data_IF_610104840834
#
_entry.id   IF_610104840834
#
_cell.length_a   1.000
_cell.length_b   1.000
_cell.length_c   1.000
_cell.angle_alpha   90.00
_cell.angle_beta   90.00
_cell.angle_gamma   90.00
#
_symmetry.space_group_name_H-M   'P 1'
#
loop_
_entity.id
_entity.type
_entity.pdbx_description
1 polymer ?
#
# COMPACT_ATOMS: atom_id res chain seq x y z
N UNK A 1 -13.91 8.04 55.28
CA UNK A 1 -14.04 8.42 53.52
C UNK A 1 -15.22 9.20 53.30
N UNK A 2 -14.40 10.19 52.28
CA UNK A 2 -16.19 10.76 51.52
C UNK A 2 -16.42 10.08 50.71
N UNK A 3 -17.25 9.84 50.25
CA UNK A 3 -18.11 8.81 48.78
C UNK A 3 -17.83 9.63 48.03
N UNK A 4 -17.21 9.97 46.74
CA UNK A 4 -16.97 10.83 45.54
C UNK A 4 -17.87 10.11 44.81
N UNK A 5 -18.59 11.12 44.37
CA UNK A 5 -19.71 10.75 43.02
C UNK A 5 -19.21 9.95 42.03
N UNK A 6 -19.97 9.06 41.36
CA UNK A 6 -19.85 8.28 40.10
C UNK A 6 -19.25 9.01 38.97
N UNK A 7 -19.96 10.74 38.89
CA UNK A 7 -20.13 11.74 38.14
C UNK A 7 -18.86 12.62 37.94
N UNK A 8 -17.83 12.47 39.05
CA UNK A 8 -16.52 12.94 39.01
C UNK A 8 -15.90 11.64 37.69
N UNK A 9 -16.07 10.53 37.91
CA UNK A 9 -15.06 9.58 37.37
C UNK A 9 -15.27 9.68 35.95
N UNK A 10 -16.70 9.91 35.54
CA UNK A 10 -17.10 9.73 34.02
C UNK A 10 -16.24 11.04 33.40
N UNK A 11 -16.02 12.51 34.16
CA UNK A 11 -14.93 13.29 33.66
C UNK A 11 -13.73 13.51 33.51
N UNK A 12 -13.03 12.15 34.13
CA UNK A 12 -11.56 12.23 34.06
C UNK A 12 -10.89 12.14 33.00
N UNK A 13 -9.83 12.71 32.39
CA UNK A 13 -9.06 12.03 30.88
C UNK A 13 -8.60 11.07 31.69
N UNK A 14 -8.20 10.19 30.67
CA UNK A 14 -7.32 9.17 30.45
C UNK A 14 -5.72 9.08 31.09
N UNK A 15 -4.79 10.57 31.36
CA UNK A 15 -4.42 11.11 32.48
C UNK A 15 -4.48 10.63 33.76
N UNK A 16 -5.36 11.48 33.91
CA UNK A 16 -5.96 11.60 35.12
C UNK A 16 -6.25 10.12 35.78
N UNK A 17 -7.05 9.76 34.82
CA UNK A 17 -7.30 8.33 35.23
C UNK A 17 -6.33 7.31 36.22
N UNK A 18 -5.55 7.45 35.02
CA UNK A 18 -4.13 6.28 35.51
C UNK A 18 -3.68 6.98 37.03
N UNK A 19 -3.38 8.18 36.84
CA UNK A 19 -2.56 8.51 38.32
C UNK A 19 -4.02 8.14 39.52
N UNK A 20 -5.14 8.70 39.42
CA UNK A 20 -6.04 8.39 40.42
C UNK A 20 -5.78 6.63 40.83
N UNK A 21 -6.15 5.82 39.62
CA UNK A 21 -5.61 4.34 39.70
C UNK A 21 -4.17 4.11 40.62
N UNK A 22 -3.58 4.29 40.32
CA UNK A 22 -2.37 4.33 41.08
C UNK A 22 -2.46 4.40 42.50
N UNK A 23 -2.82 6.04 42.82
CA UNK A 23 -3.43 6.50 44.23
C UNK A 23 -4.42 5.48 44.90
N UNK A 24 -5.06 5.14 44.74
CA UNK A 24 -6.09 4.57 44.65
C UNK A 24 -5.27 3.14 45.67
N UNK A 25 -4.67 1.91 44.16
CA UNK A 25 -4.17 1.02 44.73
C UNK A 25 -3.11 1.36 45.72
N UNK A 26 -1.94 2.54 45.84
CA UNK A 26 -1.08 3.18 46.73
C UNK A 26 -1.87 3.17 48.38
N UNK A 27 -3.16 3.40 48.45
CA UNK A 27 -4.38 3.33 49.20
C UNK A 27 -4.73 2.04 50.07
N UNK A 28 -4.55 0.84 49.02
CA UNK A 28 -5.28 -0.13 49.43
C UNK A 28 -6.67 0.36 49.17
N UNK A 29 -7.46 0.95 48.44
CA UNK A 29 -8.86 1.46 48.13
C UNK A 29 -8.98 0.65 46.91
N UNK A 30 -9.39 -0.85 47.14
CA UNK A 30 -10.35 -1.85 46.01
C UNK A 30 -11.34 -1.36 45.48
N UNK A 31 -12.29 -0.43 46.19
CA UNK A 31 -13.83 0.09 45.60
C UNK A 31 -13.39 0.99 44.59
N UNK A 32 -12.34 1.95 45.17
CA UNK A 32 -11.94 3.10 44.32
C UNK A 32 -11.38 2.56 43.03
N UNK A 33 -10.62 1.68 43.12
CA UNK A 33 -9.76 1.24 41.78
C UNK A 33 -11.02 0.00 40.92
N UNK A 34 -11.86 -0.61 41.79
CA UNK A 34 -13.46 -0.84 40.75
C UNK A 34 -14.12 0.59 40.27
N UNK A 35 -14.47 1.33 40.63
CA UNK A 35 -15.50 2.46 40.34
C UNK A 35 -14.01 3.16 38.93
N UNK A 36 -13.00 3.37 39.25
CA UNK A 36 -12.21 3.94 38.03
C UNK A 36 -12.04 2.74 36.65
N UNK A 37 -12.45 1.75 36.87
CA UNK A 37 -12.36 0.51 35.96
C UNK A 37 -13.86 0.92 35.22
N UNK A 38 -15.01 0.61 36.14
CA UNK A 38 -16.38 0.25 35.79
C UNK A 38 -16.71 1.55 34.98
N UNK A 39 -16.14 2.51 35.32
CA UNK A 39 -16.71 3.94 34.61
C UNK A 39 -15.72 4.96 33.60
N UNK A 40 -14.61 3.56 33.15
CA UNK A 40 -13.80 4.43 32.31
C UNK A 40 -14.79 3.89 30.91
N UNK A 41 -14.75 5.26 29.90
CA UNK A 41 -15.57 5.37 28.87
C UNK A 41 -14.62 4.00 27.71
N UNK A 42 -15.76 2.90 27.50
CA UNK A 42 -15.96 1.94 26.55
C UNK A 42 -15.93 2.57 24.85
N UNK A 43 -15.06 2.70 24.20
CA UNK A 43 -14.76 3.10 22.94
C UNK A 43 -14.99 2.15 22.00
N UNK A 44 -15.81 1.71 21.05
CA UNK A 44 -15.52 0.59 19.99
C UNK A 44 -14.92 1.42 18.86
N UNK A 45 -13.78 0.79 18.51
CA UNK A 45 -12.64 1.40 17.15
C UNK A 45 -13.03 -0.04 16.67
N UNK A 46 -13.26 1.13 14.88
CA UNK A 46 -13.88 0.53 14.21
C UNK A 46 -12.27 0.68 13.17
N UNK A 47 -11.64 -0.34 12.59
CA UNK A 47 -10.56 -0.77 11.85
C UNK A 47 -11.24 -0.93 10.06
N UNK A 48 -10.02 -0.28 8.92
CA UNK A 48 -10.33 -1.06 7.90
C UNK A 48 -9.86 -2.37 7.86
N UNK A 49 -10.32 -3.24 7.26
CA UNK A 49 -9.49 -4.28 7.05
C UNK A 49 -8.20 -4.36 6.84
N UNK A 50 -6.87 -5.07 7.96
CA UNK A 50 -6.05 -4.68 7.68
C UNK A 50 -5.20 -5.01 6.24
N UNK A 51 -6.04 -6.39 5.70
CA UNK A 51 -5.87 -7.26 4.81
C UNK A 51 -6.03 -6.69 3.15
N UNK A 52 -6.91 -5.77 3.39
CA UNK A 52 -7.44 -5.01 2.71
C UNK A 52 -6.51 -3.62 2.76
N UNK A 53 -6.47 -3.02 3.17
CA UNK A 53 -5.12 -1.86 3.37
C UNK A 53 -3.84 -2.23 2.83
N UNK A 54 -3.32 -3.64 3.63
CA UNK A 54 -1.98 -4.01 2.65
C UNK A 54 -1.97 -4.43 1.02
N UNK A 55 -3.36 -5.09 0.79
CA UNK A 55 -3.34 -5.09 -0.54
C UNK A 55 -3.47 -4.01 -1.11
N UNK A 56 -4.38 -2.97 -0.49
CA UNK A 56 -4.26 -1.97 -1.51
C UNK A 56 -2.40 -0.94 -1.22
N UNK A 57 -1.86 -0.93 -0.59
CA UNK A 57 -0.76 -0.67 -0.46
C UNK A 57 0.27 -0.89 -1.22
N UNK A 58 0.93 -2.43 -1.48
CA UNK A 58 0.99 -3.32 -2.46
C UNK A 58 0.77 -2.80 -3.54
N UNK A 59 -0.75 -3.00 -4.13
CA UNK A 59 -0.85 -2.19 -5.46
C UNK A 59 -0.47 -1.29 -5.66
N UNK A 60 -0.55 -0.26 -5.42
CA UNK A 60 0.11 0.77 -5.52
C UNK A 60 1.50 0.76 -5.32
N UNK A 61 2.13 0.01 -4.82
CA UNK A 61 4.00 -0.11 -4.52
C UNK A 61 4.08 -0.28 -6.04
N UNK A 62 3.27 -1.36 -6.56
CA UNK A 62 3.77 -2.41 -7.65
C UNK A 62 3.55 -1.23 -9.06
N UNK A 63 2.35 -0.52 -8.91
CA UNK A 63 2.03 0.46 -10.14
C UNK A 63 3.18 1.07 -10.06
N UNK A 64 3.70 1.77 -9.07
CA UNK A 64 4.82 2.97 -9.26
C UNK A 64 6.08 1.96 -9.35
N UNK A 65 6.40 1.10 -9.47
CA UNK A 65 7.78 0.54 -9.68
C UNK A 65 7.36 -0.54 -10.98
N UNK A 66 6.21 -0.51 -11.64
CA UNK A 66 6.73 -0.48 -13.28
C UNK A 66 6.22 0.42 -14.08
N UNK A 67 5.83 1.87 -13.47
CA UNK A 67 6.20 2.74 -14.21
C UNK A 67 7.52 3.09 -14.03
N UNK A 68 8.31 3.37 -13.09
CA UNK A 68 9.49 3.22 -12.78
C UNK A 68 10.39 2.31 -14.09
N UNK A 69 10.15 1.15 -14.46
CA UNK A 69 10.94 -0.09 -14.96
C UNK A 69 10.39 0.22 -16.37
N UNK A 70 9.04 1.07 -16.65
CA UNK A 70 8.63 1.52 -17.96
C UNK A 70 9.61 3.02 -18.36
N UNK A 71 9.77 3.12 -17.34
CA UNK A 71 10.40 4.77 -17.73
C UNK A 71 11.97 4.60 -18.13
N UNK A 72 12.29 3.31 -17.15
CA UNK A 72 13.88 3.16 -17.53
C UNK A 72 14.39 2.19 -18.94
N UNK A 73 13.06 1.12 -19.38
CA UNK A 73 13.51 1.04 -20.34
C UNK A 73 13.51 2.30 -21.61
N UNK A 74 12.10 2.60 -21.59
CA UNK A 74 12.22 4.11 -22.56
C UNK A 74 13.73 4.74 -22.37
N UNK A 75 14.03 5.26 -21.45
CA UNK A 75 15.83 6.19 -21.56
C UNK A 75 16.43 4.74 -22.56
N UNK A 76 16.47 3.98 -21.85
CA UNK A 76 17.59 2.66 -22.09
C UNK A 76 17.49 2.36 -23.49
N UNK A 77 16.17 2.58 -24.23
CA UNK A 77 16.24 2.64 -25.45
C UNK A 77 16.90 3.55 -25.89
N UNK A 78 16.56 4.92 -25.75
CA UNK A 78 16.97 6.26 -26.69
C UNK A 78 18.79 6.41 -26.12
N UNK A 79 19.24 5.89 -25.25
CA UNK A 79 20.43 5.72 -24.62
C UNK A 79 21.03 5.06 -25.78
N UNK A 80 20.60 3.66 -25.84
CA UNK A 80 21.74 3.00 -26.75
C UNK A 80 20.61 3.04 -28.49
N UNK A 81 20.15 3.92 -28.73
CA UNK A 81 20.06 4.06 -30.17
C UNK A 81 21.27 5.14 -30.28
N UNK A 82 21.85 5.50 -29.49
CA UNK A 82 23.03 6.71 -30.02
C UNK A 82 24.49 5.75 -29.13
N UNK A 83 24.30 5.05 -28.61
CA UNK A 83 25.96 4.26 -28.12
C UNK A 83 25.51 2.86 -28.74
N UNK A 84 24.51 2.12 -28.80
CA UNK A 84 24.52 0.81 -29.53
C UNK A 84 23.48 0.43 -30.19
N UNK A 85 22.68 0.55 -31.11
CA UNK A 85 21.99 0.52 -31.93
C UNK A 85 21.54 -0.71 -31.82
N UNK A 86 22.88 -1.65 -31.39
CA UNK A 86 22.48 -3.39 -31.40
C UNK A 86 21.07 -3.87 -30.66
N UNK A 87 21.37 -3.21 -29.52
CA UNK A 87 20.93 -3.43 -28.49
C UNK A 87 19.69 -2.61 -27.90
N UNK A 88 19.47 -1.60 -28.64
CA UNK A 88 18.24 -0.70 -28.42
C UNK A 88 16.69 -1.58 -28.45
N UNK A 89 16.51 -2.74 -29.56
CA UNK A 89 15.46 -3.41 -29.59
C UNK A 89 15.34 -4.20 -28.07
N UNK A 90 16.53 -4.63 -27.38
CA UNK A 90 15.98 -5.48 -26.55
C UNK A 90 15.24 -4.28 -25.04
N UNK A 91 15.75 -2.90 -25.23
CA UNK A 91 14.80 -2.12 -24.49
C UNK A 91 13.55 -2.05 -24.55
N UNK A 92 12.87 -2.22 -25.96
CA UNK A 92 12.01 -2.31 -26.51
C UNK A 92 10.78 -3.56 -26.45
N UNK A 93 12.00 -4.59 -26.00
CA UNK A 93 11.20 -5.70 -25.65
C UNK A 93 10.74 -5.73 -24.43
N UNK A 94 11.88 -5.16 -23.38
CA UNK A 94 11.87 -5.30 -21.93
C UNK A 94 10.64 -4.29 -21.79
N UNK A 95 10.58 -2.88 -22.24
CA UNK A 95 9.18 -2.38 -22.54
C UNK A 95 7.71 -3.05 -22.49
N UNK A 96 7.50 -3.60 -23.47
CA UNK A 96 6.50 -4.38 -24.28
C UNK A 96 5.99 -5.95 -23.17
N UNK A 97 7.46 -6.62 -22.49
CA UNK A 97 6.78 -7.52 -21.67
C UNK A 97 6.47 -7.25 -20.64
N UNK A 98 7.22 -5.63 -19.52
CA UNK A 98 6.54 -5.15 -18.57
C UNK A 98 5.65 -4.50 -18.47
N UNK A 99 5.08 -3.67 -19.51
CA UNK A 99 3.19 -3.83 -19.95
C UNK A 99 2.31 -4.70 -20.17
N UNK A 100 2.97 -6.02 -20.36
CA UNK A 100 2.15 -6.87 -20.71
C UNK A 100 2.33 -7.89 -19.34
N UNK A 101 2.71 -7.50 -18.75
CA UNK A 101 3.17 -8.56 -17.25
C UNK A 101 2.45 -7.42 -16.15
N UNK A 102 2.33 -6.14 -16.42
CA UNK A 102 1.17 -5.11 -15.24
C UNK A 102 -0.16 -5.88 -16.22
N UNK A 103 -0.10 -5.79 -17.29
CA UNK A 103 -1.98 -5.89 -17.86
C UNK A 103 -2.22 -7.24 -16.85
N UNK A 104 -1.64 -8.15 -16.96
CA UNK A 104 -1.96 -9.84 -16.53
C UNK A 104 -2.26 -9.48 -15.38
N UNK A 105 -1.13 -8.69 -14.11
CA UNK A 105 -1.49 -8.71 -13.09
C UNK A 105 -2.49 -7.91 -12.66
N UNK A 106 -3.11 -6.60 -12.93
CA UNK A 106 -4.17 -6.45 -13.24
C UNK A 106 -5.56 -7.03 -13.50
N UNK A 107 -5.49 -8.09 -14.50
CA UNK A 107 -6.62 -9.21 -15.12
C UNK A 107 -6.37 -10.03 -14.06
N UNK A 108 -5.13 -10.71 -13.33
CA UNK A 108 -5.29 -11.60 -12.17
C UNK A 108 -6.30 -10.75 -10.62
N UNK A 109 -6.41 -10.03 -10.74
CA UNK A 109 -6.77 -9.20 -9.69
C UNK A 109 -8.04 -8.67 -9.83
N UNK A 110 -9.13 -9.12 -11.18
CA UNK A 110 -10.12 -8.16 -11.75
C UNK A 110 -9.79 -6.81 -11.08
N UNK A 111 -9.12 -6.10 -11.74
CA UNK A 111 -8.82 -4.96 -11.89
C UNK A 111 -8.89 -4.28 -13.50
N UNK A 112 -10.16 -3.39 -13.15
CA UNK A 112 -10.10 -2.79 -14.63
C UNK A 112 -9.23 -2.14 -15.09
N UNK A 113 -8.00 -2.32 -16.62
CA UNK A 113 -7.12 -1.62 -16.55
C UNK A 113 -7.46 0.34 -16.91
N UNK A 114 -8.05 0.71 -17.40
CA UNK A 114 -9.11 1.85 -17.30
C UNK A 114 -9.38 2.72 -16.18
N UNK A 115 -9.78 1.89 -15.28
CA UNK A 115 -9.65 2.39 -13.89
C UNK A 115 -8.05 2.92 -12.87
N UNK A 116 -7.74 1.70 -13.27
CA UNK A 116 -6.18 1.50 -12.89
C UNK A 116 -5.09 2.94 -13.53
N UNK A 117 -5.30 3.25 -14.51
CA UNK A 117 -4.74 4.48 -15.71
C UNK A 117 -5.12 5.76 -14.88
N UNK A 118 -6.42 5.78 -14.97
CA UNK A 118 -6.79 7.04 -13.37
C UNK A 118 -6.41 6.92 -12.38
N UNK A 119 -6.17 6.13 -11.39
CA UNK A 119 -5.64 5.80 -10.21
C UNK A 119 -4.67 5.90 -10.15
N UNK A 120 -3.71 5.34 -10.80
CA UNK A 120 -2.66 5.03 -10.92
C UNK A 120 -1.40 6.08 -10.93
N UNK A 121 0.16 6.22 -10.55
CA UNK A 121 1.02 6.94 -10.72
C UNK A 121 0.54 7.17 -13.03
N UNK A 122 0.45 8.40 -12.76
CA UNK A 122 0.59 9.50 -14.44
C UNK A 122 1.68 8.78 -15.42
N UNK A 123 0.82 8.24 -16.14
CA UNK A 123 2.06 7.47 -17.80
C UNK A 123 2.40 8.69 -18.23
N UNK A 124 3.94 8.20 -18.07
CA UNK A 124 4.89 9.72 -18.65
C UNK A 124 4.59 9.81 -20.52
N UNK A 125 4.66 10.65 -20.66
CA UNK A 125 4.57 11.20 -22.41
C UNK A 125 5.12 10.94 -23.11
N UNK A 126 6.44 10.40 -22.64
CA UNK A 126 7.46 9.80 -23.56
C UNK A 126 6.96 8.41 -24.16
N UNK A 127 5.86 7.79 -23.37
CA UNK A 127 5.75 6.61 -24.04
C UNK A 127 5.51 6.73 -25.21
N UNK A 128 4.42 7.76 -25.60
CA UNK A 128 3.59 7.97 -26.97
C UNK A 128 4.65 7.82 -27.79
N UNK A 129 6.25 8.04 -27.38
CA UNK A 129 6.97 8.42 -28.74
C UNK A 129 7.68 6.49 -28.92
N UNK A 130 7.69 6.12 -28.33
CA UNK A 130 7.93 4.09 -28.74
C UNK A 130 7.34 3.86 -28.51
N UNK A 131 5.48 4.26 -28.41
CA UNK A 131 4.95 3.34 -28.53
C UNK A 131 4.42 2.31 -29.93
N UNK A 132 4.62 3.45 -31.05
CA UNK A 132 4.26 2.51 -32.45
C UNK A 132 5.99 1.52 -32.69
N UNK A 133 6.83 2.07 -31.99
CA UNK A 133 7.97 0.90 -32.13
C UNK A 133 8.50 -0.69 -31.22
N UNK A 134 7.01 -0.27 -30.36
CA UNK A 134 7.00 -1.63 -29.44
C UNK A 134 6.76 -2.75 -30.46
N UNK A 135 8.04 -3.81 -30.00
CA UNK A 135 7.80 -5.13 -30.90
C UNK A 135 6.12 -5.82 -29.71
N UNK A 136 5.74 -7.18 -30.40
CA UNK A 136 4.98 -7.78 -29.80
C UNK A 136 5.65 -8.57 -28.56
N UNK A 137 4.97 -8.97 -27.34
CA UNK A 137 5.50 -9.22 -26.13
C UNK A 137 5.71 -10.82 -26.26
N UNK A 138 6.93 -11.01 -25.43
CA UNK A 138 7.39 -12.28 -25.53
C UNK A 138 6.72 -12.68 -24.41
N UNK A 139 5.66 -13.81 -24.54
CA UNK A 139 4.72 -14.36 -23.44
C UNK A 139 5.49 -14.63 -22.13
N UNK A 140 6.36 -15.83 -22.57
CA UNK A 140 7.38 -16.50 -21.35
C UNK A 140 8.05 -15.70 -20.57
N UNK A 141 8.25 -14.53 -21.04
CA UNK A 141 9.14 -13.84 -20.15
C UNK A 141 7.91 -12.59 -19.14
N UNK A 142 7.21 -12.26 -19.81
CA UNK A 142 5.95 -11.58 -20.09
C UNK A 142 5.09 -12.77 -18.60
N UNK A 143 4.95 -13.51 -18.47
CA UNK A 143 4.21 -14.59 -17.99
C UNK A 143 5.00 -14.94 -16.47
N UNK A 144 6.39 -15.46 -16.50
CA UNK A 144 7.65 -15.18 -15.73
C UNK A 144 7.22 -14.23 -15.18
N UNK A 145 7.87 -12.76 -15.23
CA UNK A 145 7.78 -11.60 -14.82
C UNK A 145 6.63 -11.41 -13.42
N UNK A 146 5.49 -11.75 -14.49
CA UNK A 146 4.02 -11.58 -13.97
C UNK A 146 3.89 -12.67 -12.61
N UNK A 147 4.19 -13.94 -12.65
CA UNK A 147 4.26 -14.81 -12.07
C UNK A 147 5.30 -14.37 -10.58
N UNK A 148 6.46 -14.13 -10.62
CA UNK A 148 7.65 -13.57 -9.67
C UNK A 148 6.61 -12.35 -8.40
N UNK A 149 6.42 -11.42 -9.68
CA UNK A 149 5.51 -10.64 -8.59
C UNK A 149 3.90 -10.86 -7.66
N UNK A 150 3.48 -11.99 -8.67
CA UNK A 150 2.01 -12.26 -7.59
C UNK A 150 2.53 -13.09 -6.51
N UNK A 151 4.08 -13.38 -6.48
CA UNK A 151 4.27 -14.41 -5.10
C UNK A 151 4.75 -13.62 -4.21
N UNK A 152 4.72 -12.16 -4.84
CA UNK A 152 4.87 -10.75 -3.48
C UNK A 152 3.55 -10.58 -2.95
N UNK A 153 2.52 -10.61 -3.78
CA UNK A 153 0.74 -10.14 -3.53
C UNK A 153 0.05 -11.24 -2.69
N UNK A 154 0.15 -12.48 -2.63
CA UNK A 154 -0.02 -13.71 -1.63
C UNK A 154 -0.10 -13.87 -0.27
#
# INVERSE_FOLDING_TARGET
MKKISQKVYATLTPTQRVAAYVEALARGDEDEVQRLRSSCPRVEYRRIDPCFSKRLDTLFGLAMATEADLKESALGFFVAMRLDPKSARDYLQQFANTRHAWKTIQSTFGIDAKAMELAGPPSSPFFELIEPMLPEPDMDASKKLSGEVLKFLQ
#
